data_IF_748143059026
#
_entry.id   IF_748143059026
#
_cell.length_a   1.000
_cell.length_b   1.000
_cell.length_c   1.000
_cell.angle_alpha   90.00
_cell.angle_beta   90.00
_cell.angle_gamma   90.00
#
_symmetry.space_group_name_H-M   'P 1'
#
loop_
_entity.id
_entity.type
_entity.pdbx_description
1 polymer ?
#
# COMPACT_ATOMS: atom_id res chain seq x y z
N UNK A 1 -22.39 2.94 -13.30
CA UNK A 1 -22.52 4.39 -12.93
C UNK A 1 -23.02 5.00 -14.45
N UNK A 2 -23.66 6.26 -14.21
CA UNK A 2 -24.55 6.42 -15.20
C UNK A 2 -23.97 7.26 -16.11
N UNK A 3 -24.77 7.66 -17.37
CA UNK A 3 -23.83 8.48 -18.89
C UNK A 3 -23.02 9.85 -18.10
N UNK A 4 -23.90 10.45 -17.68
CA UNK A 4 -23.92 12.03 -16.98
C UNK A 4 -22.55 12.34 -16.45
N UNK A 5 -22.26 11.10 -15.51
CA UNK A 5 -21.09 10.97 -14.38
C UNK A 5 -19.86 10.82 -15.27
N UNK A 6 -20.43 10.26 -16.32
CA UNK A 6 -18.89 9.62 -17.29
C UNK A 6 -18.75 10.68 -18.15
N UNK A 7 -19.54 11.53 -18.75
CA UNK A 7 -19.43 12.67 -19.56
C UNK A 7 -18.70 13.75 -18.63
N UNK A 8 -19.02 13.76 -17.69
CA UNK A 8 -18.48 14.91 -16.70
C UNK A 8 -17.00 14.45 -16.42
N UNK A 9 -16.19 12.96 -16.16
CA UNK A 9 -14.92 12.65 -15.87
C UNK A 9 -14.42 13.21 -17.01
N UNK A 10 -15.14 12.77 -18.30
CA UNK A 10 -14.36 12.93 -20.16
C UNK A 10 -14.26 14.52 -19.88
N UNK A 11 -14.70 15.08 -19.34
CA UNK A 11 -14.67 17.07 -19.76
C UNK A 11 -13.15 17.08 -18.59
N UNK A 12 -13.11 16.23 -17.74
CA UNK A 12 -11.83 16.88 -16.57
C UNK A 12 -10.59 16.11 -17.14
N UNK A 13 -10.58 14.71 -17.53
CA UNK A 13 -9.08 13.59 -18.27
C UNK A 13 -9.89 13.59 -19.38
N UNK A 14 -8.43 13.05 -20.09
CA UNK A 14 -8.36 12.96 -21.30
C UNK A 14 -9.12 11.14 -21.09
N UNK A 15 -9.58 10.37 -22.38
CA UNK A 15 -10.29 9.39 -22.37
C UNK A 15 -9.72 8.15 -22.41
N UNK A 16 -8.03 8.45 -22.56
CA UNK A 16 -6.86 7.51 -22.13
C UNK A 16 -6.52 6.86 -20.85
N UNK A 17 -7.00 8.22 -19.94
CA UNK A 17 -6.47 7.60 -18.89
C UNK A 17 -7.94 7.77 -17.78
N UNK A 18 -9.03 6.75 -18.62
CA UNK A 18 -10.98 6.45 -17.76
C UNK A 18 -10.58 4.80 -18.09
N UNK A 19 -10.27 4.27 -16.99
CA UNK A 19 -10.80 2.77 -18.05
C UNK A 19 -11.93 2.31 -17.28
N UNK A 20 -13.03 1.54 -17.84
CA UNK A 20 -14.25 1.05 -17.02
C UNK A 20 -14.48 -1.05 -17.02
N UNK A 21 -14.55 -1.24 -16.38
CA UNK A 21 -14.66 -2.59 -15.42
C UNK A 21 -13.27 -3.00 -15.86
N UNK A 22 -12.41 -2.13 -15.09
CA UNK A 22 -10.52 -2.98 -14.83
C UNK A 22 -10.44 -3.70 -13.97
N UNK A 23 -9.93 -4.76 -14.77
CA UNK A 23 -9.67 -6.10 -13.33
C UNK A 23 -8.72 -5.87 -12.35
N UNK A 24 -9.13 -5.74 -11.10
CA UNK A 24 -8.68 -5.16 -10.00
C UNK A 24 -7.67 -6.85 -9.95
N UNK A 25 -7.22 -8.05 -10.69
CA UNK A 25 -6.32 -8.35 -10.09
C UNK A 25 -4.80 -7.93 -10.78
N UNK A 26 -5.06 -7.11 -11.70
CA UNK A 26 -3.73 -6.32 -12.22
C UNK A 26 -3.05 -5.52 -11.76
N UNK A 27 -3.74 -4.65 -10.71
CA UNK A 27 -3.44 -3.71 -9.39
C UNK A 27 -3.78 -3.81 -7.71
N UNK A 28 -3.12 -5.38 -7.81
CA UNK A 28 -3.39 -5.77 -6.38
C UNK A 28 -1.90 -6.85 -6.47
N UNK A 29 -1.17 -7.10 -5.46
CA UNK A 29 -0.38 -7.78 -5.43
C UNK A 29 -0.36 -9.13 -4.94
N UNK A 30 -2.00 -9.55 -4.59
CA UNK A 30 -2.26 -10.70 -4.39
C UNK A 30 -3.00 -11.36 -5.43
N UNK A 31 -2.91 -10.40 -6.88
CA UNK A 31 -4.09 -11.00 -7.52
C UNK A 31 -5.00 -11.68 -7.75
N UNK A 32 -6.03 -10.76 -6.27
CA UNK A 32 -7.20 -11.40 -6.30
C UNK A 32 -8.89 -9.87 -6.43
N UNK A 33 -9.73 -10.14 -7.14
CA UNK A 33 -10.66 -9.04 -7.45
C UNK A 33 -11.38 -8.90 -8.36
N UNK A 34 -12.68 -8.54 -7.93
CA UNK A 34 -13.33 -8.29 -9.15
C UNK A 34 -12.92 -7.18 -10.46
N UNK A 35 -13.39 -6.90 -10.93
CA UNK A 35 -13.45 -5.36 -11.72
C UNK A 35 -13.61 -4.08 -10.86
N UNK A 36 -13.30 -3.04 -11.22
CA UNK A 36 -13.50 -1.51 -10.58
C UNK A 36 -14.53 -0.94 -11.70
N UNK A 37 -15.68 -0.85 -10.93
CA UNK A 37 -16.69 0.00 -12.34
C UNK A 37 -15.76 1.19 -13.15
N UNK A 38 -15.12 2.21 -12.09
CA UNK A 38 -13.82 3.21 -12.88
C UNK A 38 -13.21 3.08 -12.38
N UNK A 39 -11.93 3.08 -13.23
CA UNK A 39 -10.49 2.84 -13.12
C UNK A 39 -9.79 4.47 -13.74
N UNK A 40 -9.28 5.11 -12.92
CA UNK A 40 -8.61 6.55 -13.48
C UNK A 40 -7.36 6.26 -13.21
N UNK A 41 -6.37 6.66 -14.13
CA UNK A 41 -4.87 7.00 -13.83
C UNK A 41 -5.05 9.02 -13.66
N UNK A 42 -4.07 9.46 -12.57
CA UNK A 42 -4.30 10.76 -12.43
C UNK A 42 -2.88 11.14 -12.32
N UNK A 43 -2.64 12.42 -13.23
CA UNK A 43 -0.89 12.66 -13.59
C UNK A 43 -0.81 13.61 -12.97
N UNK A 44 -1.42 14.75 -12.45
CA UNK A 44 -1.25 16.39 -12.15
C UNK A 44 -2.30 16.56 -10.62
N UNK A 45 -1.73 16.99 -9.87
CA UNK A 45 -2.64 18.01 -8.47
C UNK A 45 -3.84 18.26 -9.22
N UNK A 46 -3.77 18.81 -9.98
CA UNK A 46 -5.11 19.89 -10.81
C UNK A 46 -6.32 18.92 -11.29
N UNK A 47 -5.80 17.77 -11.71
CA UNK A 47 -6.56 16.74 -12.46
C UNK A 47 -7.39 15.75 -10.41
N UNK A 48 -6.30 15.65 -10.32
CA UNK A 48 -6.63 15.02 -8.52
C UNK A 48 -7.80 15.82 -8.11
N UNK A 49 -7.67 16.68 -7.83
CA UNK A 49 -8.46 18.22 -7.19
C UNK A 49 -9.57 18.06 -7.88
N UNK A 50 -9.81 18.14 -8.97
CA UNK A 50 -11.06 18.06 -9.71
C UNK A 50 -12.20 16.94 -9.83
N UNK A 51 -11.24 15.80 -10.12
CA UNK A 51 -11.80 14.59 -10.14
C UNK A 51 -12.72 14.57 -8.58
N UNK A 52 -11.58 14.21 -7.54
CA UNK A 52 -12.36 14.52 -6.32
C UNK A 52 -13.23 14.97 -5.89
N UNK A 53 -13.74 16.40 -5.88
CA UNK A 53 -14.57 17.41 -6.01
C UNK A 53 -15.36 16.55 -7.19
N UNK A 54 -15.46 16.75 -8.33
CA UNK A 54 -16.35 15.72 -8.85
C UNK A 54 -17.18 14.79 -7.81
N UNK A 55 -16.32 13.81 -7.94
CA UNK A 55 -16.90 12.89 -7.34
C UNK A 55 -17.68 13.16 -6.08
N UNK A 56 -16.97 13.94 -5.38
CA UNK A 56 -17.99 13.98 -3.69
C UNK A 56 -19.63 15.11 -3.97
N UNK A 57 -19.48 16.02 -5.19
CA UNK A 57 -20.40 16.82 -5.84
C UNK A 57 -21.57 15.77 -6.35
N UNK A 58 -21.58 14.56 -6.96
CA UNK A 58 -22.00 13.87 -7.68
C UNK A 58 -22.48 12.46 -6.51
N UNK A 59 -21.45 12.37 -5.32
CA UNK A 59 -22.30 11.40 -4.51
C UNK A 59 -21.46 10.30 -4.74
N UNK A 60 -20.41 10.38 -5.33
CA UNK A 60 -19.54 8.95 -5.96
C UNK A 60 -18.61 8.83 -5.05
N UNK A 61 -18.52 7.64 -4.39
CA UNK A 61 -17.89 7.41 -3.96
C UNK A 61 -15.96 7.11 -4.58
N UNK A 62 -15.31 7.03 -4.06
CA UNK A 62 -13.71 7.18 -4.55
C UNK A 62 -12.35 6.24 -3.35
N UNK A 63 -11.43 5.41 -4.04
CA UNK A 63 -10.71 4.88 -3.11
C UNK A 63 -8.99 5.58 -3.79
N UNK A 64 -8.05 5.66 -3.39
CA UNK A 64 -7.14 5.88 -3.80
C UNK A 64 -6.23 4.78 -3.73
N UNK A 65 -5.67 4.36 -4.50
CA UNK A 65 -5.08 2.95 -5.21
C UNK A 65 -3.32 3.26 -5.11
N UNK A 66 -2.28 2.89 -4.29
CA UNK A 66 -1.40 2.69 -4.78
C UNK A 66 -0.99 1.34 -5.45
N UNK A 67 0.22 0.60 -4.87
CA UNK A 67 0.76 -0.81 -5.55
C UNK A 67 -0.49 -1.96 -5.33
N UNK A 68 -1.41 -1.88 -4.51
CA UNK A 68 -2.14 -2.65 -4.15
C UNK A 68 -1.51 -3.77 -3.34
N UNK A 69 -0.41 -3.64 -2.51
CA UNK A 69 0.64 -4.57 -1.95
C UNK A 69 0.00 -4.73 -0.24
N UNK A 70 -1.31 -4.07 -0.01
CA UNK A 70 -1.74 -4.35 1.15
C UNK A 70 -3.56 -4.38 1.21
N UNK A 71 -3.91 -4.88 0.17
CA UNK A 71 -4.87 -4.62 -0.50
C UNK A 71 -5.73 -6.35 -0.85
N UNK A 72 -6.85 -6.75 -0.27
CA UNK A 72 -7.93 -7.86 -0.25
C UNK A 72 -9.25 -7.00 -1.45
N UNK A 73 -9.58 -7.12 -2.65
CA UNK A 73 -10.58 -6.20 -3.37
C UNK A 73 -11.30 -7.87 -3.61
N UNK A 74 -12.55 -7.25 -2.97
CA UNK A 74 -14.16 -8.41 -3.34
C UNK A 74 -14.02 -8.81 -4.37
N UNK A 75 -14.67 -10.10 -4.38
CA UNK A 75 -14.64 -11.40 -5.71
C UNK A 75 -16.01 -10.40 -6.63
N UNK A 76 -16.91 -9.54 -6.42
CA UNK A 76 -17.69 -8.85 -6.58
C UNK A 76 -16.95 -7.68 -7.54
N UNK A 77 -15.91 -7.21 -7.23
CA UNK A 77 -15.35 -5.83 -7.53
C UNK A 77 -15.57 -4.70 -6.83
N UNK A 78 -15.40 -3.64 -7.33
CA UNK A 78 -15.19 -2.11 -6.72
C UNK A 78 -16.66 -1.45 -7.53
N UNK A 79 -17.53 -0.49 -6.79
CA UNK A 79 -18.56 0.62 -6.87
C UNK A 79 -17.64 1.63 -6.83
N UNK A 80 -18.12 2.43 -7.81
CA UNK A 80 -17.46 3.63 -7.33
C UNK A 80 -16.38 3.87 -8.58
N UNK A 81 -14.88 5.09 -7.99
CA UNK A 81 -14.33 4.94 -9.10
C UNK A 81 -12.61 4.83 -8.15
N UNK A 82 -11.85 3.93 -8.76
CA UNK A 82 -10.55 3.61 -8.19
C UNK A 82 -9.32 5.26 -8.72
N UNK A 83 -8.61 5.39 -7.61
CA UNK A 83 -7.83 6.53 -8.48
C UNK A 83 -6.30 5.94 -8.35
N UNK A 84 -5.52 6.19 -9.59
CA UNK A 84 -3.88 5.54 -9.47
C UNK A 84 -3.44 7.14 -9.66
N UNK A 85 -2.12 7.02 -9.23
CA UNK A 85 -1.32 8.24 -9.23
C UNK A 85 -0.82 7.92 -9.80
N UNK A 86 -0.62 8.77 -10.86
CA UNK A 86 0.57 8.49 -12.43
C UNK A 86 1.67 9.36 -12.53
N UNK A 87 2.11 9.61 -14.10
CA UNK A 87 2.97 10.64 -13.95
C UNK A 87 3.39 11.68 -12.99
N UNK A 88 3.05 12.75 -13.43
CA UNK A 88 3.76 13.85 -12.26
C UNK A 88 3.89 13.50 -10.43
N UNK A 89 2.99 12.75 -10.38
CA UNK A 89 2.19 12.17 -9.13
C UNK A 89 3.20 11.15 -8.53
N UNK A 90 4.16 10.59 -9.56
CA UNK A 90 4.71 9.27 -9.36
C UNK A 90 6.35 9.73 -9.67
N UNK A 91 6.89 11.19 -9.82
CA UNK A 91 7.94 11.46 -9.75
C UNK A 91 8.91 11.97 -8.62
N UNK A 92 9.87 11.80 -8.80
CA UNK A 92 10.96 12.23 -7.38
C UNK A 92 12.16 13.54 -7.84
N UNK A 93 12.19 14.44 -6.85
CA UNK A 93 13.40 15.18 -7.14
C UNK A 93 14.20 15.56 -5.69
N UNK A 94 15.23 16.64 -5.83
CA UNK A 94 16.22 16.25 -5.03
C UNK A 94 17.04 17.46 -4.99
N UNK A 95 17.16 18.17 -3.40
CA UNK A 95 17.90 19.94 -3.95
C UNK A 95 18.39 19.43 -2.16
N UNK A 96 19.71 19.29 -2.34
CA UNK A 96 20.82 18.81 -1.39
C UNK A 96 20.25 17.39 -0.99
N UNK A 97 20.16 17.39 0.45
CA UNK A 97 20.13 16.02 0.96
C UNK A 97 18.26 16.24 1.33
N UNK A 98 17.49 16.74 0.75
CA UNK A 98 16.05 17.04 0.57
C UNK A 98 15.78 16.47 -0.86
N UNK A 99 14.54 15.71 -0.51
CA UNK A 99 14.08 14.49 -1.50
C UNK A 99 12.70 15.12 -1.28
N UNK A 100 12.00 15.01 -2.38
CA UNK A 100 11.01 14.84 -2.60
C UNK A 100 10.61 14.04 -4.00
N UNK A 101 9.47 13.52 -3.50
CA UNK A 101 8.92 11.98 -3.96
C UNK A 101 7.44 12.23 -4.08
N UNK A 102 6.86 12.04 -5.30
CA UNK A 102 4.99 11.60 -5.46
C UNK A 102 4.79 10.71 -4.94
N UNK A 103 3.45 11.15 -4.39
CA UNK A 103 2.82 9.35 -3.49
C UNK A 103 2.55 8.02 -4.77
N UNK A 104 2.60 8.23 -5.96
CA UNK A 104 2.13 7.30 -6.95
C UNK A 104 3.64 6.54 -7.34
N UNK A 105 4.60 7.37 -6.78
CA UNK A 105 6.02 6.43 -6.97
C UNK A 105 6.20 5.14 -5.92
N UNK A 106 6.56 3.78 -6.79
CA UNK A 106 7.12 2.94 -5.89
C UNK A 106 7.72 3.21 -5.25
N UNK A 107 8.31 2.84 -3.78
CA UNK A 107 9.27 2.54 -2.55
C UNK A 107 11.01 1.70 -3.61
N UNK A 108 10.52 1.01 -4.31
CA UNK A 108 11.61 0.58 -5.18
C UNK A 108 12.39 1.80 -6.20
N UNK A 109 11.00 2.09 -7.11
CA UNK A 109 11.81 3.01 -7.80
C UNK A 109 12.23 4.26 -7.00
N UNK A 110 11.66 4.81 -5.69
CA UNK A 110 12.54 5.89 -4.69
C UNK A 110 13.76 5.38 -3.97
N UNK A 111 14.09 4.15 -3.54
CA UNK A 111 15.22 3.44 -3.20
C UNK A 111 16.12 3.29 -4.44
N UNK A 112 15.74 3.21 -5.85
CA UNK A 112 16.80 3.50 -7.29
C UNK A 112 17.53 4.52 -7.23
N UNK A 113 16.30 5.43 -7.11
CA UNK A 113 16.82 7.24 -7.13
C UNK A 113 17.45 7.64 -6.01
N UNK A 114 17.62 6.91 -4.93
CA UNK A 114 18.37 7.50 -3.68
C UNK A 114 19.35 7.24 -3.66
N UNK A 115 20.00 5.89 -4.35
CA UNK A 115 21.06 5.21 -4.33
C UNK A 115 21.88 6.22 -5.80
N UNK A 116 21.45 6.32 -6.95
CA UNK A 116 21.60 6.99 -7.80
C UNK A 116 22.33 8.90 -7.39
N UNK A 117 21.72 9.09 -6.29
CA UNK A 117 22.07 10.26 -5.63
C UNK A 117 22.74 10.36 -4.68
N UNK A 118 23.17 9.16 -4.13
CA UNK A 118 23.76 8.94 -3.01
C UNK A 118 23.59 9.53 -1.71
N UNK A 119 22.09 9.75 -1.12
CA UNK A 119 21.27 9.39 -0.36
C UNK A 119 20.95 8.04 0.57
N UNK A 120 21.47 7.92 1.43
CA UNK A 120 20.99 7.16 2.69
C UNK A 120 20.05 7.50 3.59
N UNK A 121 19.71 6.14 4.09
CA UNK A 121 18.13 6.33 4.81
C UNK A 121 16.90 5.45 4.59
N UNK A 122 16.96 5.25 3.08
CA UNK A 122 16.11 4.68 3.07
C UNK A 122 15.53 3.27 1.92
N UNK A 123 17.00 2.38 2.74
CA UNK A 123 17.68 1.20 2.37
C UNK A 123 16.33 0.25 2.85
N UNK A 124 15.99 0.58 4.25
CA UNK A 124 14.75 -0.38 4.58
C UNK A 124 13.45 -0.49 4.07
N UNK A 125 13.80 0.22 3.22
CA UNK A 125 12.06 0.54 2.55
C UNK A 125 12.13 -0.22 1.03
N UNK A 126 13.54 -0.46 0.36
CA UNK A 126 13.46 -0.78 -0.76
C UNK A 126 12.76 -1.91 -1.31
N UNK A 127 13.07 -3.08 -0.14
CA UNK A 127 11.95 -4.30 -0.75
C UNK A 127 10.59 -4.22 -0.41
N UNK A 128 9.74 -2.61 -0.46
CA UNK A 128 8.49 -3.19 0.39
C UNK A 128 7.80 -2.59 -1.00
N UNK A 129 6.68 -3.68 -1.55
CA UNK A 129 6.37 -3.54 -2.57
C UNK A 129 4.75 -2.47 -2.57
N UNK A 130 5.13 -1.32 -2.02
CA UNK A 130 4.47 0.01 -1.70
C UNK A 130 4.63 1.08 -2.37
N UNK A 131 3.72 2.20 -2.69
CA UNK A 131 3.76 3.36 -3.21
C UNK A 131 4.44 4.44 -2.04
N UNK A 132 4.87 5.04 -2.01
CA UNK A 132 5.08 6.37 -1.14
C UNK A 132 3.80 6.59 -0.70
N UNK A 133 2.46 6.67 -0.84
CA UNK A 133 1.45 7.05 -0.34
C UNK A 133 0.99 6.29 0.59
N UNK A 134 1.03 4.99 -0.17
CA UNK A 134 0.60 3.93 1.18
C UNK A 134 1.60 3.86 1.57
N UNK A 135 3.11 3.74 1.93
CA UNK A 135 3.78 3.79 3.13
C UNK A 135 3.70 5.01 3.93
N UNK A 136 3.60 6.16 3.37
CA UNK A 136 2.80 7.44 4.71
C UNK A 136 1.80 6.59 5.59
N UNK A 137 0.43 6.55 4.84
CA UNK A 137 -0.73 5.80 5.32
C UNK A 137 -0.76 5.24 6.06
N UNK A 138 0.32 3.64 5.97
CA UNK A 138 0.85 2.99 7.23
C UNK A 138 1.80 3.25 8.15
N UNK A 139 2.69 4.22 7.87
CA UNK A 139 3.86 4.66 8.42
C UNK A 139 4.63 3.17 8.12
N UNK A 140 5.01 2.40 6.81
CA UNK A 140 5.50 1.64 6.55
C UNK A 140 7.08 1.37 7.25
N UNK A 141 7.38 0.20 7.64
CA UNK A 141 8.55 -0.19 8.05
C UNK A 141 9.53 -1.44 7.93
N UNK A 142 10.50 -1.89 7.91
CA UNK A 142 11.24 -3.15 7.67
C UNK A 142 12.22 -2.78 8.64
N UNK A 143 12.83 -3.90 8.77
CA UNK A 143 14.35 -4.31 9.62
C UNK A 143 14.78 -2.93 10.58
N UNK A 144 13.79 -2.55 11.35
CA UNK A 144 14.35 -1.23 12.07
C UNK A 144 14.40 0.02 11.54
N UNK A 145 13.92 0.45 10.32
CA UNK A 145 13.52 1.73 9.65
C UNK A 145 11.99 1.92 9.62
N UNK A 146 11.93 2.64 9.56
CA UNK A 146 10.21 3.22 9.26
C UNK A 146 10.24 4.91 8.82
N UNK A 147 8.77 5.26 7.78
CA UNK A 147 8.62 6.03 7.11
C UNK A 147 8.69 7.64 8.25
N UNK A 148 8.51 7.06 9.27
CA UNK A 148 8.63 8.55 10.56
C UNK A 148 10.45 9.00 10.77
N UNK A 149 10.54 8.02 10.69
CA UNK A 149 12.15 8.25 10.80
C UNK A 149 12.82 9.51 10.08
N UNK A 150 12.59 9.28 8.42
CA UNK A 150 13.30 9.99 7.70
C UNK A 150 12.24 11.26 6.86
N UNK A 151 10.39 11.39 7.10
CA UNK A 151 9.47 11.73 6.73
C UNK A 151 10.02 13.29 7.39
N UNK A 152 9.63 14.45 7.04
CA UNK A 152 9.63 15.55 7.24
C UNK A 152 8.41 16.80 6.53
N UNK A 153 7.78 16.14 6.31
CA UNK A 153 6.68 16.90 5.59
C UNK A 153 5.97 15.79 4.88
N UNK A 154 4.40 16.10 4.05
CA UNK A 154 3.81 15.73 3.54
C UNK A 154 2.67 16.47 3.12
N UNK A 155 2.43 16.64 1.79
CA UNK A 155 1.81 17.38 1.14
C UNK A 155 0.22 16.59 0.87
N UNK A 156 -0.64 17.16 1.24
CA UNK A 156 -2.47 15.91 1.04
C UNK A 156 -3.08 16.99 0.49
N UNK A 157 -4.07 17.02 -0.33
CA UNK A 157 -5.43 17.05 -0.69
C UNK A 157 -6.35 16.65 0.76
N UNK A 158 -6.75 18.03 1.14
CA UNK A 158 -7.60 17.64 2.45
C UNK A 158 -9.23 18.62 1.98
N UNK A 159 -10.41 18.32 2.14
CA UNK A 159 -11.52 18.98 1.85
C UNK A 159 -11.27 19.78 0.30
N UNK A 160 -10.54 19.12 -0.74
CA UNK A 160 -10.40 19.31 -1.85
C UNK A 160 -9.57 20.93 -1.87
N UNK A 161 -8.85 20.93 -1.25
CA UNK A 161 -7.63 21.90 -0.71
C UNK A 161 -6.33 20.78 -0.76
N UNK A 162 -5.49 21.78 -1.29
CA UNK A 162 -3.71 20.96 -1.18
C UNK A 162 -3.08 22.00 0.32
N UNK A 163 -3.04 21.06 1.42
CA UNK A 163 -2.27 21.35 2.40
C UNK A 163 -1.29 20.85 2.93
N UNK A 164 0.11 21.12 3.52
CA UNK A 164 1.68 20.79 3.86
C UNK A 164 0.77 20.44 5.78
N UNK A 165 1.45 19.31 5.76
CA UNK A 165 1.53 18.64 7.72
C UNK A 165 2.84 18.33 7.97
N UNK A 166 3.58 18.85 8.65
CA UNK A 166 4.79 18.32 9.15
C UNK A 166 4.93 16.96 9.81
N UNK A 167 5.97 16.37 9.62
CA UNK A 167 6.29 15.30 10.76
C UNK A 167 5.39 15.08 11.65
N UNK A 168 5.53 15.72 12.46
CA UNK A 168 5.16 15.89 14.46
C UNK A 168 3.43 16.08 13.62
N UNK A 169 2.95 17.00 12.84
CA UNK A 169 1.49 16.83 12.43
C UNK A 169 0.65 15.43 12.10
N UNK A 170 2.18 14.24 11.02
CA UNK A 170 1.72 13.43 10.76
C UNK A 170 1.08 12.06 12.08
N UNK A 171 1.12 12.50 13.34
CA UNK A 171 0.64 11.30 14.12
C UNK A 171 1.63 9.67 13.86
N UNK A 172 2.58 9.64 13.08
CA UNK A 172 3.01 8.11 13.14
C UNK A 172 3.09 7.29 14.20
N UNK A 173 2.60 6.32 13.69
CA UNK A 173 2.74 4.92 15.04
C UNK A 173 2.76 4.34 13.92
N UNK A 174 2.69 2.58 15.20
CA UNK A 174 2.87 2.11 14.30
C UNK A 174 1.42 1.28 13.04
N UNK A 175 1.85 1.13 12.19
CA UNK A 175 0.73 1.04 10.78
C UNK A 175 -0.27 2.05 11.04
N UNK A 176 0.05 3.42 11.89
CA UNK A 176 -0.84 4.46 12.25
C UNK A 176 0.16 5.89 11.06
N UNK A 177 -1.18 6.82 10.21
CA UNK A 177 -0.66 8.46 10.40
C UNK A 177 -1.96 9.00 10.51
N UNK A 178 -2.14 9.88 10.31
CA UNK A 178 -3.05 11.05 10.37
C UNK A 178 -3.95 10.86 9.16
N UNK A 179 -3.23 10.40 8.04
CA UNK A 179 -4.39 10.10 7.18
C UNK A 179 -5.66 9.10 7.61
N UNK A 180 -5.42 7.91 8.08
CA UNK A 180 -6.08 7.51 8.77
C UNK A 180 -7.90 8.42 9.73
N UNK A 181 -7.78 9.32 10.05
CA UNK A 181 -8.27 10.10 10.88
C UNK A 181 -8.92 11.29 10.10
N UNK A 182 -8.46 11.94 8.73
CA UNK A 182 -8.54 12.48 7.78
C UNK A 182 -9.58 12.22 6.60
N UNK A 183 -10.95 12.64 6.78
CA UNK A 183 -11.97 11.82 5.60
C UNK A 183 -11.70 12.29 4.52
N UNK A 184 -11.00 11.46 3.42
CA UNK A 184 -10.96 11.48 1.96
C UNK A 184 -9.64 12.72 1.86
N UNK A 185 -8.54 12.05 2.57
CA UNK A 185 -7.35 12.86 2.76
C UNK A 185 -6.93 11.77 1.57
N UNK A 186 -5.93 12.68 0.49
CA UNK A 186 -4.97 11.96 -0.51
C UNK A 186 -3.73 12.80 -0.55
N UNK A 187 -2.80 11.53 0.07
CA UNK A 187 -0.77 12.39 0.23
C UNK A 187 -0.56 11.92 -1.27
N UNK A 188 -0.31 13.34 -1.24
CA UNK A 188 0.14 13.82 -2.84
C UNK A 188 2.10 13.81 -2.88
N UNK A 189 2.31 14.88 -1.93
CA UNK A 189 3.92 14.51 -2.15
C UNK A 189 4.51 14.50 -1.00
N UNK A 190 5.64 13.81 -0.72
CA UNK A 190 6.35 13.61 0.66
C UNK A 190 7.49 14.13 0.50
N UNK A 191 7.85 15.02 1.67
CA UNK A 191 9.36 15.61 1.97
C UNK A 191 10.07 14.87 2.56
N UNK A 192 11.44 14.31 2.42
CA UNK A 192 12.31 13.61 3.17
C UNK A 192 13.41 13.95 3.40
N UNK A 193 14.11 14.29 4.52
CA UNK A 193 15.51 14.56 5.11
C UNK A 193 16.50 13.13 5.04
N UNK A 194 17.56 13.05 4.03
CA UNK A 194 18.52 11.82 3.95
C UNK A 194 19.94 12.11 4.08
N UNK A 195 20.79 11.33 4.46
CA UNK A 195 22.20 11.74 5.09
C UNK A 195 23.10 10.85 3.88
N UNK A 196 24.23 12.06 3.17
CA UNK A 196 25.13 11.61 2.32
C UNK A 196 25.74 10.30 2.44
N UNK A 197 25.70 9.94 1.62
CA UNK A 197 26.52 8.37 1.77
C UNK A 197 27.18 7.93 0.32
N UNK A 198 27.60 6.79 0.21
CA UNK A 198 28.27 6.19 -0.95
C UNK A 198 27.69 4.78 -1.47
N UNK A 199 27.49 5.06 -2.47
CA UNK A 199 26.55 4.58 -3.12
C UNK A 199 26.93 2.75 -3.35
N UNK A 200 28.26 2.57 -2.97
CA UNK A 200 28.24 1.27 -2.83
C UNK A 200 27.59 0.39 -1.53
N UNK A 201 27.85 1.63 -0.19
CA UNK A 201 27.59 1.18 0.80
C UNK A 201 25.50 1.53 1.04
N UNK A 202 25.77 1.91 -0.09
CA UNK A 202 23.70 1.61 -0.02
C UNK A 202 22.91 1.09 -1.26
N UNK A 203 23.52 0.77 -1.73
CA UNK A 203 23.57 -0.41 -2.49
C UNK A 203 24.27 -2.43 -1.85
N UNK A 204 25.23 -2.22 -0.78
CA UNK A 204 25.56 -3.39 -0.58
C UNK A 204 23.98 -3.87 0.79
N UNK A 205 23.52 -2.45 1.68
CA UNK A 205 22.64 -2.29 2.55
C UNK A 205 21.42 -3.17 2.19
N UNK A 206 20.99 -2.02 0.91
CA UNK A 206 20.18 -2.74 0.02
C UNK A 206 19.70 -4.44 -0.42
N UNK A 207 21.02 -4.57 -0.66
CA UNK A 207 21.28 -6.01 -1.52
C UNK A 207 20.58 -6.98 -0.26
N UNK A 208 21.71 -6.50 0.61
CA UNK A 208 21.48 -7.57 2.22
C UNK A 208 19.67 -7.39 2.74
N UNK A 209 19.47 -6.49 2.86
CA UNK A 209 17.93 -6.74 3.42
C UNK A 209 16.97 -7.61 2.47
N UNK A 210 17.05 -7.06 1.22
CA UNK A 210 16.24 -7.81 0.08
C UNK A 210 16.85 -9.38 0.01
N UNK A 211 18.02 -9.95 0.62
CA UNK A 211 18.49 -11.49 0.62
C UNK A 211 17.47 -11.45 1.94
N UNK A 212 17.62 -10.85 2.97
CA UNK A 212 16.98 -11.91 4.33
C UNK A 212 15.65 -11.41 3.69
N UNK A 213 14.53 -10.79 2.97
CA UNK A 213 13.74 -10.52 2.58
C UNK A 213 13.18 -11.95 1.81
N UNK A 214 13.76 -12.59 0.72
CA UNK A 214 13.75 -13.37 -0.52
C UNK A 214 13.54 -14.97 0.48
N UNK A 215 15.04 -14.89 1.72
CA UNK A 215 15.03 -15.90 2.46
C UNK A 215 14.01 -15.99 3.49
N UNK A 216 13.29 -15.17 4.03
CA UNK A 216 11.83 -15.60 5.22
C UNK A 216 10.67 -14.78 4.38
N UNK A 217 10.77 -14.00 3.15
CA UNK A 217 9.15 -14.44 2.68
C UNK A 217 8.62 -14.89 1.84
N UNK A 218 7.57 -15.32 1.30
CA UNK A 218 6.91 -15.98 0.47
C UNK A 218 7.09 -15.45 -0.97
N UNK A 219 7.89 -14.56 -1.72
CA UNK A 219 7.68 -13.92 -2.77
C UNK A 219 7.66 -14.34 -3.92
N UNK A 220 7.67 -15.50 -4.42
CA UNK A 220 7.06 -16.94 -5.13
C UNK A 220 5.75 -16.85 -5.30
N UNK A 221 5.12 -16.28 -4.19
CA UNK A 221 3.38 -15.94 -4.91
C UNK A 221 2.89 -15.08 -4.04
N UNK A 222 1.59 -14.92 -5.16
CA UNK A 222 0.86 -13.67 -4.86
C UNK A 222 0.39 -13.37 -3.25
N UNK A 223 0.42 -12.27 -2.67
CA UNK A 223 0.22 -11.67 -1.02
C UNK A 223 -0.42 -10.34 -1.09
N UNK A 224 -0.96 -9.93 -0.10
CA UNK A 224 -0.58 -8.64 0.19
C UNK A 224 0.54 -8.51 1.79
N UNK A 225 1.43 -9.54 1.76
CA UNK A 225 2.34 -8.95 2.96
C UNK A 225 1.78 -10.11 4.00
N UNK A 226 2.49 -9.35 4.87
CA UNK A 226 1.96 -10.08 6.56
C UNK A 226 0.29 -9.49 6.71
N UNK A 227 -0.21 -10.97 7.14
CA UNK A 227 -1.88 -10.80 6.81
C UNK A 227 -2.53 -10.50 8.09
N UNK A 228 -1.52 -10.84 9.28
CA UNK A 228 -2.11 -9.75 10.88
C UNK A 228 -1.37 -8.83 11.48
N UNK A 229 -1.76 -8.00 11.89
CA UNK A 229 -0.86 -6.82 12.76
C UNK A 229 -0.19 -7.75 14.28
N UNK A 230 1.30 -7.50 14.41
CA UNK A 230 1.20 -7.58 15.56
C UNK A 230 0.90 -7.38 16.82
N UNK A 231 0.37 -8.75 17.63
CA UNK A 231 -0.20 -8.48 18.73
C UNK A 231 0.34 -7.91 19.93
N UNK A 232 -0.03 -7.77 21.04
CA UNK A 232 0.73 -7.44 21.87
C UNK A 232 1.63 -8.05 22.62
N UNK A 233 1.61 -9.36 22.37
CA UNK A 233 2.88 -10.21 22.92
C UNK A 233 2.76 -11.22 21.85
N UNK A 234 4.24 -11.14 21.77
CA UNK A 234 5.21 -11.69 20.40
C UNK A 234 5.30 -11.43 18.93
N UNK A 235 4.86 -12.54 18.30
CA UNK A 235 4.75 -12.17 16.21
C UNK A 235 3.33 -13.41 16.23
N UNK A 236 2.48 -12.72 15.40
CA UNK A 236 1.67 -13.52 15.04
C UNK A 236 2.01 -14.10 14.34
N UNK A 237 3.09 -14.28 13.31
CA UNK A 237 3.61 -15.64 12.50
C UNK A 237 4.12 -16.91 13.72
N UNK A 238 5.07 -16.45 15.02
CA UNK A 238 5.21 -17.57 15.55
C UNK A 238 3.66 -18.02 15.99
N UNK A 239 2.64 -17.56 16.52
CA UNK A 239 1.57 -17.96 17.55
C UNK A 239 0.88 -18.81 16.23
N UNK A 240 0.65 -18.02 15.05
CA UNK A 240 0.46 -18.94 14.11
C UNK A 240 1.18 -20.13 14.05
N UNK A 241 1.96 -20.38 13.74
CA UNK A 241 3.16 -21.49 13.51
C UNK A 241 2.42 -22.79 14.66
N UNK A 242 2.90 -21.86 15.96
CA UNK A 242 2.69 -22.86 17.21
C UNK A 242 1.40 -23.28 17.18
N UNK A 243 0.18 -22.65 16.70
CA UNK A 243 -1.01 -23.48 16.10
C UNK A 243 -1.38 -24.57 15.26
N UNK A 244 0.21 -24.78 14.33
CA UNK A 244 -0.11 -25.71 13.54
C UNK A 244 -0.68 -25.46 12.34
N UNK A 245 -0.83 -24.44 11.86
CA UNK A 245 -1.72 -23.61 10.87
C UNK A 245 -0.67 -23.36 9.53
N UNK A 246 0.11 -23.66 9.44
CA UNK A 246 1.40 -23.81 8.39
C UNK A 246 0.46 -24.83 7.08
N UNK A 247 0.61 -24.11 6.17
CA UNK A 247 -0.18 -25.04 5.16
C UNK A 247 -1.31 -25.40 4.63
N UNK A 248 -2.24 -24.87 5.96
CA UNK A 248 -3.40 -24.47 5.93
C UNK A 248 -4.53 -23.99 4.64
N UNK A 249 -5.43 -24.66 4.13
CA UNK A 249 -6.24 -24.44 2.86
C UNK A 249 -7.15 -23.93 3.09
N UNK A 250 -8.04 -22.50 2.20
CA UNK A 250 -9.30 -22.79 1.90
C UNK A 250 -9.33 -22.39 0.76
N UNK A 251 -9.82 -22.97 -0.37
CA UNK A 251 -9.88 -23.08 -2.00
C UNK A 251 -8.63 -23.01 -2.34
N UNK A 252 -8.11 -21.79 -3.42
CA UNK A 252 -7.12 -21.45 -3.51
C UNK A 252 -6.27 -20.45 -2.47
N UNK A 253 -6.72 -19.90 -1.50
CA UNK A 253 -5.25 -19.16 -0.18
C UNK A 253 -5.36 -20.46 0.59
N UNK A 254 -3.41 -20.41 1.48
CA UNK A 254 -3.44 -20.91 1.68
C UNK A 254 -1.98 -20.40 2.52
N UNK A 255 -1.87 -20.75 4.19
CA UNK A 255 -1.29 -20.09 5.01
C UNK A 255 0.16 -20.44 4.66
N UNK A 256 0.88 -19.38 4.36
CA UNK A 256 2.10 -19.92 3.94
C UNK A 256 3.28 -20.95 4.80
N UNK A 257 3.63 -22.02 4.51
CA UNK A 257 5.24 -22.95 4.73
C UNK A 257 5.74 -21.98 4.86
N UNK A 258 6.57 -20.94 4.43
CA UNK A 258 7.73 -20.37 4.61
C UNK A 258 8.11 -19.62 5.67
N UNK A 259 6.38 -18.60 6.06
CA UNK A 259 6.37 -17.42 6.94
C UNK A 259 4.65 -17.51 7.07
N UNK A 260 4.62 -18.08 8.37
CA UNK A 260 2.98 -18.66 8.84
C UNK A 260 2.35 -17.13 9.08
N UNK A 261 2.99 -15.79 9.25
CA UNK A 261 2.08 -14.37 9.01
C UNK A 261 1.52 -14.37 7.73
N UNK A 262 1.60 -14.92 6.59
CA UNK A 262 1.36 -14.65 5.41
C UNK A 262 0.25 -16.10 4.70
N UNK A 263 -0.67 -14.96 4.42
CA UNK A 263 -1.76 -15.83 3.62
C UNK A 263 -1.42 -15.72 2.04
N UNK A 264 -1.39 -16.34 1.25
CA UNK A 264 -0.39 -16.49 -0.20
C UNK A 264 -1.83 -17.23 -1.00
N UNK A 265 -1.83 -16.79 -2.63
CA UNK A 265 -2.28 -17.19 -3.23
C UNK A 265 -1.71 -18.51 -4.21
N UNK A 266 -2.10 -19.86 -3.86
CA UNK A 266 -1.21 -20.66 -4.57
C UNK A 266 -2.18 -21.09 -5.95
N UNK A 267 -3.72 -21.04 -5.92
CA UNK A 267 -4.49 -21.07 -7.12
C UNK A 267 -5.60 -20.91 -7.00
N UNK A 268 -5.52 -19.41 -7.56
CA UNK A 268 -6.47 -18.78 -8.30
C UNK A 268 -7.66 -18.32 -7.00
N UNK A 269 -7.06 -18.28 -6.20
CA UNK A 269 -8.01 -18.25 -4.91
C UNK A 269 -8.82 -16.81 -4.87
N UNK A 270 -10.02 -16.88 -4.26
CA UNK A 270 -10.98 -15.56 -4.08
C UNK A 270 -10.95 -14.87 -3.03
N UNK A 271 -11.25 -13.76 -3.08
CA UNK A 271 -11.77 -12.89 -1.88
C UNK A 271 -12.04 -13.64 -1.06
N UNK A 272 -13.49 -14.45 -0.86
CA UNK A 272 -13.94 -15.54 0.02
C UNK A 272 -12.79 -16.41 0.19
N UNK A 273 -11.98 -16.89 -0.07
CA UNK A 273 -11.41 -17.97 0.21
C UNK A 273 -10.51 -17.60 1.58
N UNK A 274 -9.98 -16.01 0.88
CA UNK A 274 -9.11 -15.24 1.86
C UNK A 274 -9.61 -15.12 3.30
N UNK A 275 -10.87 -14.28 3.13
CA UNK A 275 -11.53 -14.10 4.62
C UNK A 275 -11.82 -14.93 4.98
N UNK A 276 -12.31 -16.24 4.54
CA UNK A 276 -12.50 -17.62 5.46
C UNK A 276 -11.29 -18.42 6.37
N UNK A 277 -9.80 -17.92 5.55
CA UNK A 277 -8.69 -18.60 5.98
C UNK A 277 -8.75 -17.18 7.02
N UNK A 278 -8.35 -16.34 6.90
CA UNK A 278 -8.23 -15.23 8.07
C UNK A 278 -9.31 -15.42 9.28
N UNK A 279 -10.25 -15.78 9.05
CA UNK A 279 -11.77 -16.04 9.88
C UNK A 279 -11.07 -17.40 10.46
N UNK A 280 -10.83 -18.72 9.86
CA UNK A 280 -10.55 -19.66 10.40
C UNK A 280 -8.87 -19.73 11.28
N UNK A 281 -8.42 -18.74 10.68
CA UNK A 281 -6.61 -18.71 11.18
C UNK A 281 -7.02 -17.85 12.52
N UNK A 282 -7.53 -17.10 12.69
CA UNK A 282 -8.33 -16.30 13.85
C UNK A 282 -9.02 -16.78 14.98
N UNK A 283 -10.12 -17.94 15.03
CA UNK A 283 -10.32 -18.86 15.54
C UNK A 283 -9.60 -19.41 16.37
N UNK A 284 -8.69 -20.35 15.58
CA UNK A 284 -8.08 -21.42 15.76
C UNK A 284 -6.48 -21.26 17.08
N UNK A 285 -6.07 -19.62 16.60
CA UNK A 285 -5.41 -19.18 17.55
C UNK A 285 -6.19 -18.48 18.45
N UNK A 286 -7.02 -17.99 18.83
CA UNK A 286 -7.76 -17.66 20.23
C UNK A 286 -8.10 -19.02 20.82
N UNK A 287 -8.59 -19.37 19.91
CA UNK A 287 -8.96 -21.23 21.22
C UNK A 287 -7.80 -21.78 21.99
N UNK A 288 -6.50 -21.57 21.43
CA UNK A 288 -5.64 -22.62 21.18
C UNK A 288 -4.46 -21.75 22.50
N UNK A 289 -3.98 -20.28 21.91
CA UNK A 289 -3.41 -19.66 22.95
C UNK A 289 -4.09 -18.37 23.40
N UNK A 290 -5.24 -18.07 23.15
CA UNK A 290 -6.61 -16.63 24.29
C UNK A 290 -5.74 -15.84 23.91
N UNK A 291 -4.63 -15.08 22.32
CA UNK A 291 -4.57 -14.17 21.43
C UNK A 291 -5.52 -14.14 20.72
N UNK A 292 -6.05 -12.81 20.54
CA UNK A 292 -7.18 -12.33 19.34
C UNK A 292 -6.09 -11.29 18.23
N UNK A 293 -5.88 -12.13 16.82
CA UNK A 293 -5.26 -11.65 16.22
C UNK A 293 -6.55 -10.57 14.93
N UNK A 294 -5.37 -9.01 14.62
CA UNK A 294 -6.47 -8.51 13.98
C UNK A 294 -5.75 -8.60 12.38
N UNK A 295 -6.45 -8.36 11.35
CA UNK A 295 -5.80 -8.06 9.77
C UNK A 295 -5.81 -6.98 10.04
N UNK A 296 -4.03 -7.33 9.31
CA UNK A 296 -3.26 -5.37 8.48
C UNK A 296 -3.73 -5.10 7.65
N UNK A 297 -4.22 -6.26 6.39
CA UNK A 297 -4.64 -6.14 4.97
C UNK A 297 -5.89 -5.83 5.01
N UNK A 298 -5.89 -4.62 3.99
CA UNK A 298 -7.23 -3.41 4.29
C UNK A 298 -8.05 -4.23 2.79
N UNK A 299 -9.35 -4.52 3.26
CA UNK A 299 -10.46 -5.14 2.49
C UNK A 299 -11.62 -4.26 1.49
N UNK A 300 -11.29 -4.13 0.64
CA UNK A 300 -12.23 -3.14 -0.66
C UNK A 300 -13.39 -3.75 -1.18
#
# INVERSE_FOLDING_TARGET
MNKEFMEGLQNILCGEAIFLNEDMKKHTSFKIGGAAEVFLEISTVEELIKVTNYCKKEGVDFFVLGNGSNLLVADEGVKGVIIHLTGKLAGASVEGNKLRAGAGLSLAALATFTVEKELSGLEFAAGIPGSVGGAIYMNAGAYGGEMKDVVTGVYMIVDGELKHYSAEEMDFSYRHSIVHKLKNAIVVTVEFKLEPGKKENIEEKINELNARRREKQPLEYPSAGSTFKRPETGYASQIIEEAGLKGTRIGGAEVSKKHSGFIINVDNATAKDVKGLISYVQKVVEEKSGVKLYPEVKML
#
